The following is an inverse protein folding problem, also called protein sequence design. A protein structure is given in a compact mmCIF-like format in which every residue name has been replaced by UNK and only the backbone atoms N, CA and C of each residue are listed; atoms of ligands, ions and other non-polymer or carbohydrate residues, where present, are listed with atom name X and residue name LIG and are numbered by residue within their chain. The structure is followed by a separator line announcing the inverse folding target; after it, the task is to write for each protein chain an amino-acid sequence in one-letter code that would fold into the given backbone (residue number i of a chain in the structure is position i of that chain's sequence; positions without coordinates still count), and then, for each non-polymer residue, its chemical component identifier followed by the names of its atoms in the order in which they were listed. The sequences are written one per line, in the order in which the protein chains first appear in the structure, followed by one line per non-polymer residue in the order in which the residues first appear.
data_IF_541462119602
#
_entry.id   IF_541462119602
#
_cell.length_a   1.000
_cell.length_b   1.000
_cell.length_c   1.000
_cell.angle_alpha   90.00
_cell.angle_beta   90.00
_cell.angle_gamma   90.00
#
_symmetry.space_group_name_H-M   'P 1'
#
loop_
_entity.id
_entity.type
_entity.pdbx_description
1 polymer ?
#
# COMPACT_ATOMS: atom_id res chain seq x y z
N UNK A 1 -22.54 3.35 32.94
CA UNK A 1 -21.18 2.61 33.06
C UNK A 1 -20.86 2.76 31.32
N UNK A 2 -20.24 3.47 30.85
CA UNK A 2 -20.36 3.20 29.39
C UNK A 2 -18.57 2.79 29.35
N UNK A 3 -18.95 1.36 28.73
CA UNK A 3 -17.29 0.46 28.08
C UNK A 3 -16.64 1.05 27.52
N UNK A 4 -15.05 1.69 28.01
CA UNK A 4 -14.37 2.20 27.11
C UNK A 4 -13.94 0.80 26.61
N UNK A 5 -14.18 0.08 26.21
CA UNK A 5 -13.16 -0.84 25.10
C UNK A 5 -11.89 0.30 24.42
N UNK A 6 -10.87 -1.19 24.99
CA UNK A 6 -9.70 -0.87 24.93
C UNK A 6 -9.07 -0.19 23.83
N UNK A 7 -8.97 1.58 23.50
CA UNK A 7 -8.65 2.07 22.78
C UNK A 7 -6.96 2.62 22.21
N UNK A 8 -6.18 0.95 22.76
CA UNK A 8 -5.17 0.65 22.71
C UNK A 8 -3.79 0.26 21.86
N UNK A 9 -4.67 0.16 20.78
CA UNK A 9 -3.48 -0.62 19.74
C UNK A 9 -3.58 -0.40 18.43
N UNK A 10 -4.23 -0.37 17.49
CA UNK A 10 -4.71 0.55 16.52
C UNK A 10 -3.71 1.21 15.89
N UNK A 11 -3.85 3.08 16.58
CA UNK A 11 -2.94 3.98 16.59
C UNK A 11 -1.48 3.50 16.50
N UNK A 12 -0.97 2.60 17.07
CA UNK A 12 0.12 2.42 17.07
C UNK A 12 0.61 1.45 16.29
N UNK A 13 -0.32 0.04 15.49
CA UNK A 13 -0.13 -0.58 14.73
C UNK A 13 -0.21 -0.10 13.02
N UNK A 14 -0.90 1.06 13.30
CA UNK A 14 -0.90 2.26 11.63
C UNK A 14 0.28 3.31 11.88
N UNK A 15 1.19 3.77 12.96
CA UNK A 15 2.09 3.88 12.79
C UNK A 15 3.19 3.32 12.34
N UNK A 16 3.49 2.26 12.75
CA UNK A 16 4.54 0.78 12.91
C UNK A 16 4.36 0.40 11.32
N UNK A 17 3.35 0.17 10.88
CA UNK A 17 2.82 0.04 9.08
C UNK A 17 3.27 1.35 8.42
N UNK A 18 2.70 2.21 8.71
CA UNK A 18 3.36 3.70 7.72
C UNK A 18 5.09 4.04 7.77
N UNK A 19 5.21 3.70 9.25
CA UNK A 19 7.36 3.48 9.37
C UNK A 19 7.79 2.93 8.47
N UNK A 20 7.25 1.22 8.04
CA UNK A 20 7.88 -0.16 7.84
C UNK A 20 7.62 0.65 6.16
N UNK A 21 6.26 1.24 5.03
CA UNK A 21 6.29 1.18 3.85
C UNK A 21 7.40 2.14 3.68
N UNK A 22 7.47 3.73 5.02
CA UNK A 22 8.01 4.47 4.64
C UNK A 22 9.71 4.09 4.82
N UNK A 23 10.29 3.56 5.46
CA UNK A 23 11.00 2.69 5.27
C UNK A 23 12.34 1.93 3.78
N UNK A 24 10.74 1.26 3.64
CA UNK A 24 11.71 0.68 2.23
C UNK A 24 11.17 1.31 1.15
N UNK A 25 10.28 2.55 0.97
CA UNK A 25 10.56 3.84 0.04
C UNK A 25 11.86 3.71 -0.31
N UNK A 26 11.92 3.93 -1.86
CA UNK A 26 12.74 4.53 -2.42
C UNK A 26 13.04 5.69 -2.50
N UNK A 27 14.03 6.56 -3.19
CA UNK A 27 14.26 8.03 -3.26
C UNK A 27 12.76 8.65 -4.39
N UNK A 28 12.40 7.87 -5.31
CA UNK A 28 11.04 8.00 -6.19
C UNK A 28 9.76 7.75 -5.28
N UNK A 29 9.61 7.03 -4.64
CA UNK A 29 8.65 7.14 -3.85
C UNK A 29 8.24 7.85 -2.65
N UNK A 30 9.74 8.36 -2.11
CA UNK A 30 9.79 9.00 -0.87
C UNK A 30 9.25 10.51 -1.61
N UNK A 31 9.78 10.87 -3.35
CA UNK A 31 9.42 11.98 -3.72
C UNK A 31 7.86 12.17 -3.69
N UNK A 32 7.11 11.10 -3.49
CA UNK A 32 6.04 11.52 -3.52
C UNK A 32 5.46 12.03 -2.05
N UNK A 33 6.31 11.87 -0.97
CA UNK A 33 5.37 12.78 0.09
C UNK A 33 5.99 13.81 -0.16
N UNK A 34 6.95 14.20 -0.81
CA UNK A 34 7.78 15.42 -0.78
C UNK A 34 7.18 16.55 -1.59
N UNK A 35 6.58 16.04 -2.89
CA UNK A 35 5.80 16.67 -4.01
C UNK A 35 4.55 17.31 -3.37
N UNK A 36 4.43 18.84 -3.87
CA UNK A 36 3.17 19.22 -3.88
C UNK A 36 2.32 18.61 -4.17
N UNK A 37 0.82 18.64 -3.20
CA UNK A 37 0.17 17.90 -3.52
C UNK A 37 -1.20 17.71 -4.69
N UNK A 38 -0.97 19.26 -5.38
CA UNK A 38 -1.48 19.48 -6.64
C UNK A 38 -0.73 18.83 -8.00
N UNK A 39 0.40 18.38 -7.50
CA UNK A 39 1.20 17.82 -8.71
C UNK A 39 1.29 16.08 -8.50
N UNK A 40 0.65 15.73 -7.40
CA UNK A 40 1.13 13.79 -7.07
C UNK A 40 0.40 13.46 -8.32
N UNK A 41 0.37 12.35 -8.49
CA UNK A 41 -0.33 11.54 -9.72
C UNK A 41 -0.86 10.61 -8.58
N UNK A 42 -2.37 10.22 -9.32
CA UNK A 42 -3.08 9.67 -8.66
C UNK A 42 -3.09 8.18 -8.78
N UNK A 43 -2.06 7.88 -9.79
CA UNK A 43 -1.92 6.31 -10.27
C UNK A 43 -0.58 6.27 -8.93
N UNK A 44 0.38 7.03 -8.76
CA UNK A 44 1.10 6.98 -7.49
C UNK A 44 0.42 6.64 -6.12
N UNK A 45 -0.72 6.97 -5.99
CA UNK A 45 -1.87 6.97 -4.47
C UNK A 45 -2.11 5.31 -4.66
N UNK A 46 -2.36 4.72 -5.84
CA UNK A 46 -3.02 3.56 -5.98
C UNK A 46 -2.39 2.37 -5.72
N UNK A 47 -0.88 2.87 -6.72
CA UNK A 47 0.42 2.08 -6.68
C UNK A 47 0.11 1.87 -5.34
N UNK A 48 0.72 2.81 -4.27
CA UNK A 48 1.78 2.67 -2.81
C UNK A 48 0.49 2.00 -2.13
N UNK A 49 -1.06 2.24 -2.50
CA UNK A 49 -1.76 1.60 -1.80
C UNK A 49 -2.15 0.37 -2.02
N UNK A 50 -1.32 -0.05 -2.91
CA UNK A 50 -1.38 -1.73 -3.60
C UNK A 50 -0.75 -2.40 -2.86
N UNK A 51 0.66 -2.27 -3.24
CA UNK A 51 1.74 -2.23 -2.36
C UNK A 51 1.82 -2.38 -0.75
N UNK A 52 1.14 -1.41 -0.03
CA UNK A 52 0.85 -1.98 0.83
C UNK A 52 -0.01 -2.66 1.21
N UNK A 53 -1.25 -2.78 0.67
CA UNK A 53 -1.97 -4.15 1.06
C UNK A 53 -1.35 -5.17 0.63
N UNK A 54 -0.38 -5.67 -0.08
CA UNK A 54 0.32 -6.90 -0.85
C UNK A 54 1.29 -7.22 0.07
N UNK A 55 1.68 -5.98 1.23
CA UNK A 55 3.02 -6.26 1.81
C UNK A 55 2.25 -6.35 3.28
N UNK A 56 1.13 -6.62 3.35
CA UNK A 56 0.44 -6.47 4.88
C UNK A 56 0.37 -5.14 5.31
N UNK A 57 0.69 -4.11 5.34
CA UNK A 57 0.49 -2.74 5.91
C UNK A 57 -0.18 -1.91 5.99
N UNK A 58 -1.72 -2.80 6.51
CA UNK A 58 -3.39 -2.30 6.10
C UNK A 58 -3.06 -0.77 6.58
N UNK A 59 -2.48 -0.40 7.92
CA UNK A 59 -2.74 0.19 8.44
C UNK A 59 -2.03 1.69 7.46
N UNK A 60 -0.87 1.60 6.79
CA UNK A 60 -0.38 2.61 5.48
C UNK A 60 -1.54 2.84 4.74
N UNK A 61 -1.68 1.74 4.33
CA UNK A 61 -2.84 2.17 3.06
C UNK A 61 -4.05 2.92 3.52
N UNK A 62 -4.65 2.64 4.64
CA UNK A 62 -5.74 3.34 5.53
C UNK A 62 -5.30 4.94 5.73
N UNK A 63 -3.86 4.88 5.86
CA UNK A 63 -3.29 6.55 6.05
C UNK A 63 -3.33 6.81 4.92
N UNK A 64 -2.70 6.73 3.33
CA UNK A 64 -2.62 6.66 2.10
C UNK A 64 -4.37 7.40 1.41
N UNK A 65 -5.53 6.38 1.86
CA UNK A 65 -6.41 6.60 1.80
C UNK A 65 -7.22 7.66 2.32
N UNK A 66 -7.04 7.55 3.72
CA UNK A 66 -7.29 9.02 4.21
C UNK A 66 -6.83 10.21 3.71
N UNK A 67 -5.74 10.28 3.37
CA UNK A 67 -4.79 10.97 2.79
C UNK A 67 -5.45 11.49 1.23
N UNK A 68 -5.95 10.86 0.62
CA UNK A 68 -7.07 10.93 -0.63
C UNK A 68 -7.99 11.86 -0.39
N UNK A 69 -8.21 11.29 0.76
CA UNK A 69 -10.19 11.59 1.40
C UNK A 69 -10.24 13.28 2.06
N UNK A 70 -8.74 12.80 3.12
CA UNK A 70 -8.68 14.86 2.96
C UNK A 70 -8.40 15.82 2.35
N UNK A 71 -7.79 15.53 0.82
CA UNK A 71 -7.60 16.15 -0.35
C UNK A 71 -8.74 16.06 -1.17
N UNK A 72 -10.21 15.37 -1.11
CA UNK A 72 -10.90 15.06 -2.19
C UNK A 72 -10.65 14.40 -3.23
N UNK A 73 -9.51 13.47 -3.14
CA UNK A 73 -8.82 13.02 -4.42
C UNK A 73 -9.55 11.36 -4.48
N UNK A 74 -10.29 11.07 -3.12
CA UNK A 74 -10.32 9.67 -2.62
C UNK A 74 -11.58 8.94 -4.33
N UNK A 75 -12.32 10.09 -4.81
CA UNK A 75 -12.83 9.02 -6.44
C UNK A 75 -12.24 9.02 -6.99
N UNK A 76 -11.24 9.88 -7.27
CA UNK A 76 -9.86 9.85 -8.61
C UNK A 76 -9.51 8.31 -8.66
N UNK A 77 -8.69 7.98 -6.78
CA UNK A 77 -8.31 7.11 -6.44
C UNK A 77 -8.55 5.78 -6.59
N UNK A 78 -10.35 5.56 -6.05
CA UNK A 78 -10.77 4.58 -6.31
C UNK A 78 -11.31 4.53 -8.06
N UNK A 79 -11.55 4.99 -8.70
CA UNK A 79 -11.50 5.20 -10.22
C UNK A 79 -10.18 4.55 -10.30
N UNK A 80 -9.09 4.37 -10.29
CA UNK A 80 -7.70 3.92 -10.60
C UNK A 80 -7.92 2.70 -10.00
N UNK A 81 -8.11 2.24 -8.28
CA UNK A 81 -7.97 0.97 -8.10
C UNK A 81 -8.80 0.00 -8.86
N UNK A 82 -10.46 0.74 -9.33
CA UNK A 82 -11.08 -0.24 -10.18
C UNK A 82 -10.31 -0.47 -11.55
N UNK A 83 -9.88 0.84 -12.34
CA UNK A 83 -9.84 0.26 -13.15
C UNK A 83 -8.51 -0.77 -13.32
N UNK A 84 -7.57 -0.89 -12.43
CA UNK A 84 -6.66 -2.05 -12.41
C UNK A 84 -7.10 -3.65 -11.40
N UNK A 85 -7.86 -3.23 -11.00
CA UNK A 85 -8.47 -4.29 -10.02
C UNK A 85 -8.52 -5.85 -10.12
N UNK A 86 -8.24 -6.24 -11.33
CA UNK A 86 -8.40 -7.50 -11.87
C UNK A 86 -7.30 -7.45 -13.30
N UNK A 87 -6.41 -6.84 -13.24
CA UNK A 87 -4.99 -6.92 -13.48
C UNK A 87 -4.13 -6.94 -12.68
N UNK A 88 -4.06 -8.55 -12.55
CA UNK A 88 -2.88 -9.33 -12.10
C UNK A 88 -1.06 -8.66 -12.62
N UNK A 89 -1.33 -8.70 -13.50
CA UNK A 89 0.14 -8.52 -14.68
C UNK A 89 0.66 -7.25 -13.96
N UNK A 90 -0.05 -5.75 -13.97
CA UNK A 90 0.04 -4.31 -13.53
C UNK A 90 0.32 -4.47 -12.10
N UNK A 91 0.05 -5.43 -11.47
CA UNK A 91 -0.18 -4.70 -9.84
C UNK A 91 1.35 -6.36 -9.70
N UNK A 92 1.50 -7.12 -10.20
CA UNK A 92 2.74 -8.06 -10.13
C UNK A 92 4.23 -7.13 -10.76
N UNK A 93 4.15 -6.53 -11.48
CA UNK A 93 5.24 -5.24 -11.85
C UNK A 93 5.46 -4.27 -10.72
N UNK A 94 4.03 -3.82 -10.54
CA UNK A 94 4.62 -2.24 -9.43
C UNK A 94 4.83 -3.07 -7.97
N UNK A 95 4.22 -4.68 -7.43
CA UNK A 95 5.17 -4.80 -6.42
C UNK A 95 6.35 -5.56 -6.30
N UNK A 96 6.66 -6.25 -7.46
CA UNK A 96 8.06 -6.25 -8.19
C UNK A 96 8.84 -5.41 -8.07
N UNK A 97 8.43 -4.73 -8.72
CA UNK A 97 9.60 -3.07 -9.20
C UNK A 97 9.77 -2.49 -7.83
N UNK A 98 8.84 -2.54 -6.63
CA UNK A 98 8.88 -1.39 -5.50
C UNK A 98 9.91 -2.53 -4.76
N UNK A 99 9.91 -3.68 -4.27
CA UNK A 99 10.63 -4.88 -3.81
C UNK A 99 11.91 -4.59 -4.31
N UNK A 100 12.26 -4.60 -5.72
CA UNK A 100 13.96 -4.58 -6.16
C UNK A 100 14.52 -3.14 -6.09
N UNK A 101 14.09 -2.43 -6.07
CA UNK A 101 14.00 -1.06 -4.95
C UNK A 101 14.35 -0.60 -3.71
N UNK A 102 14.19 -1.74 -2.90
CA UNK A 102 14.11 -1.68 -1.81
C UNK A 102 15.77 -1.62 -1.26
N UNK A 103 16.62 -0.73 -0.89
CA UNK A 103 18.07 -0.39 -0.79
C UNK A 103 18.34 -1.12 0.19
N UNK A 104 17.95 -1.58 1.42
CA UNK A 104 18.00 -2.41 2.65
C UNK A 104 18.00 -3.53 2.20
N UNK A 105 18.95 -4.50 2.32
CA UNK A 105 19.13 -5.93 1.51
C UNK A 105 18.21 -6.84 2.91
N UNK A 106 17.36 -6.27 4.05
CA UNK A 106 17.54 -7.60 5.27
C UNK A 106 15.57 -6.86 4.94
N UNK A 107 15.26 -5.63 4.22
CA UNK A 107 13.95 -5.49 4.04
C UNK A 107 13.77 -5.82 2.95
N UNK A 108 14.27 -5.92 1.88
CA UNK A 108 13.98 -6.19 0.53
C UNK A 108 13.74 -7.91 0.99
N UNK A 109 14.80 -8.92 1.76
CA UNK A 109 14.21 -10.18 1.93
C UNK A 109 12.87 -10.47 2.83
N UNK A 110 12.49 -9.43 3.64
CA UNK A 110 11.31 -9.74 4.18
C UNK A 110 10.09 -9.45 3.11
N UNK A 111 9.94 -8.15 2.78
CA UNK A 111 9.25 -8.15 1.45
C UNK A 111 9.00 -8.94 0.30
N UNK A 112 10.07 -9.52 -0.30
CA UNK A 112 9.95 -10.60 -0.64
C UNK A 112 9.67 -11.80 -0.62
N UNK A 113 9.63 -12.41 0.10
CA UNK A 113 9.16 -13.65 1.47
C UNK A 113 7.69 -12.74 1.94
N UNK A 114 7.32 -12.12 2.35
CA UNK A 114 5.60 -11.53 2.23
C UNK A 114 4.85 -11.74 1.01
N UNK A 115 5.32 -11.05 -0.05
CA UNK A 115 4.96 -11.12 -1.20
C UNK A 115 4.87 -12.96 -2.13
N UNK A 116 5.81 -13.45 -1.88
CA UNK A 116 5.89 -15.31 -2.39
C UNK A 116 4.89 -15.47 -1.51
N UNK A 117 4.75 -16.03 -0.46
CA UNK A 117 3.47 -16.21 0.49
C UNK A 117 2.19 -15.52 0.14
N UNK A 118 2.01 -14.60 -0.09
CA UNK A 118 1.02 -13.80 -0.78
C UNK A 118 0.23 -14.11 -1.93
N UNK A 119 1.29 -14.19 -2.94
CA UNK A 119 1.21 -15.27 -4.15
C UNK A 119 0.73 -16.46 -4.33
N UNK A 120 0.90 -17.21 -3.44
CA UNK A 120 1.04 -18.55 -3.13
C UNK A 120 -0.45 -18.75 -2.84
N UNK A 121 -1.20 -17.57 -2.28
CA UNK A 121 -2.82 -17.74 -2.04
C UNK A 121 -3.98 -17.00 -2.66
N UNK A 122 -3.00 -16.10 -4.36
CA UNK A 122 -3.93 -16.03 -5.12
C UNK A 122 -4.60 -17.05 -5.93
N UNK A 123 -5.90 -16.76 -6.32
CA UNK A 123 -6.32 -17.41 -6.95
C UNK A 123 -6.06 -16.43 -8.44
N UNK A 124 -5.86 -17.11 -9.70
CA UNK A 124 -5.53 -16.24 -10.88
C UNK A 124 -6.34 -16.04 -11.47
N UNK A 125 -7.18 -17.29 -12.12
CA UNK A 125 -8.08 -17.02 -12.66
C UNK A 125 -9.45 -16.30 -12.28
N UNK A 126 -9.55 -15.99 -11.13
CA UNK A 126 -10.47 -15.11 -10.57
C UNK A 126 -9.80 -14.25 -9.72
N UNK A 127 -8.95 -13.63 -9.95
CA UNK A 127 -8.06 -12.36 -9.59
C UNK A 127 -8.77 -11.08 -9.38
N UNK A 128 -8.78 -10.74 -8.33
CA UNK A 128 -9.12 -9.45 -7.71
C UNK A 128 -8.72 -8.67 -6.94
N UNK A 129 -8.38 -7.55 -6.92
CA UNK A 129 -6.97 -6.89 -6.10
C UNK A 129 -7.85 -6.55 -4.56
N UNK A 130 -9.53 -7.43 -4.09
CA UNK A 130 -9.96 -7.58 -2.73
C UNK A 130 -9.11 -8.81 -2.16
N UNK A 131 -8.43 -9.70 -2.44
CA UNK A 131 -7.16 -10.65 -2.20
C UNK A 131 -6.32 -10.39 -1.79
N UNK A 132 -6.17 -8.82 -1.65
CA UNK A 132 -5.09 -8.55 -0.88
C UNK A 132 -5.21 -7.82 0.23
N UNK A 133 -6.46 -7.26 0.47
CA UNK A 133 -6.56 -6.93 2.16
C UNK A 133 -7.42 -7.87 3.15
#
# INVERSE_FOLDING_TARGET
MRNKGKSGNWEVRIEQDLKALMIMCNESDQKFFGIPNKRRKTEDYTRLIIIAWALNLRGAAVVLLGEAERKKRDKEVFDCLKAVENDYNVILKWVGDFICSIQDPDYRQVATEIWKEKKARINKSEFNISQFI
#
